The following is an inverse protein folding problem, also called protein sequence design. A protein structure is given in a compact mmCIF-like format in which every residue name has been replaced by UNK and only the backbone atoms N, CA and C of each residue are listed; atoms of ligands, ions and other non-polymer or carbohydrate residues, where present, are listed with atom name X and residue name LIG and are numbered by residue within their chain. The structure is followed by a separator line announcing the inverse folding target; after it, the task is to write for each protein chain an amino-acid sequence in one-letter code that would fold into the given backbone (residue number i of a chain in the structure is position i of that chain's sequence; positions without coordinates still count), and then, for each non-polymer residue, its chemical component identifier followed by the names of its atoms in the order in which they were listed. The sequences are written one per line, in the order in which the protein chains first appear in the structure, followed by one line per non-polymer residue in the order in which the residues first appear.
data_IF_171443766780
#
_entry.id   IF_171443766780
#
_cell.length_a   1.000
_cell.length_b   1.000
_cell.length_c   1.000
_cell.angle_alpha   90.00
_cell.angle_beta   90.00
_cell.angle_gamma   90.00
#
_symmetry.space_group_name_H-M   'P 1'
#
loop_
_entity.id
_entity.type
_entity.pdbx_description
1 polymer ?
#
# COMPACT_ATOMS: atom_id res chain seq x y z
N UNK A 1 -21.21 18.86 27.36
CA UNK A 1 -21.33 17.89 26.28
C UNK A 1 -21.02 16.66 26.74
N UNK A 2 -21.22 15.79 26.01
CA UNK A 2 -20.81 14.22 26.62
C UNK A 2 -20.03 13.76 25.43
N UNK A 3 -18.71 14.20 25.37
CA UNK A 3 -18.20 14.00 24.35
C UNK A 3 -17.14 12.24 24.83
N UNK A 4 -17.42 11.47 23.33
CA UNK A 4 -16.82 10.78 23.23
C UNK A 4 -15.04 10.26 23.51
N UNK A 5 -14.68 9.23 23.67
CA UNK A 5 -13.16 9.64 23.45
C UNK A 5 -13.05 9.56 22.15
N UNK A 6 -12.99 9.12 20.66
CA UNK A 6 -13.24 9.88 19.43
C UNK A 6 -13.52 11.20 19.30
N UNK A 7 -14.48 12.09 19.74
CA UNK A 7 -14.41 13.09 19.60
C UNK A 7 -13.72 13.53 20.40
N UNK A 8 -13.10 13.34 21.67
CA UNK A 8 -11.65 14.56 22.33
C UNK A 8 -10.60 13.92 21.37
N UNK A 9 -10.33 13.21 20.45
CA UNK A 9 -8.92 13.08 19.63
C UNK A 9 -9.49 13.71 18.49
N UNK A 10 -10.52 13.93 18.07
CA UNK A 10 -10.92 14.50 16.82
C UNK A 10 -10.90 16.43 16.74
N UNK A 11 -10.78 16.32 18.49
CA UNK A 11 -10.50 18.29 18.75
C UNK A 11 -9.30 18.23 19.47
N UNK A 12 -8.22 17.13 19.75
CA UNK A 12 -7.00 17.05 19.83
C UNK A 12 -5.85 17.80 18.71
N UNK A 13 -6.68 16.51 16.94
CA UNK A 13 -6.43 17.02 15.68
C UNK A 13 -6.46 18.33 15.37
N UNK A 14 -7.63 18.80 15.66
CA UNK A 14 -8.18 20.00 15.47
C UNK A 14 -6.86 21.05 16.09
N UNK A 15 -7.06 20.77 17.52
CA UNK A 15 -6.00 21.73 18.05
C UNK A 15 -4.51 21.78 17.20
N UNK A 16 -3.76 20.88 17.15
CA UNK A 16 -2.71 20.74 16.33
C UNK A 16 -2.77 21.01 14.81
N UNK A 17 -4.06 21.21 14.13
CA UNK A 17 -3.88 21.82 13.18
C UNK A 17 -4.05 22.83 13.42
N UNK A 18 -5.08 23.86 13.81
CA UNK A 18 -4.38 25.12 14.39
C UNK A 18 -3.30 25.74 14.79
N UNK A 19 -2.42 25.01 15.16
CA UNK A 19 -1.22 25.20 15.74
C UNK A 19 -0.42 25.42 14.08
N UNK A 20 -0.44 24.30 13.16
CA UNK A 20 0.12 24.22 11.77
C UNK A 20 -0.37 25.35 10.99
N UNK A 21 -1.78 25.67 11.04
CA UNK A 21 -2.08 27.15 10.08
C UNK A 21 -1.67 27.94 11.07
N UNK A 22 -1.37 28.21 12.34
CA UNK A 22 -0.63 29.55 12.90
C UNK A 22 0.61 29.77 12.24
N UNK A 23 1.31 28.85 12.63
CA UNK A 23 3.33 28.56 11.73
C UNK A 23 3.05 28.76 10.36
N UNK A 24 2.11 28.48 9.66
CA UNK A 24 1.71 28.39 8.22
C UNK A 24 1.90 30.23 8.21
N UNK A 25 0.76 30.31 8.53
CA UNK A 25 0.74 31.87 7.81
C UNK A 25 2.00 33.16 8.75
N UNK A 26 2.70 32.63 9.15
CA UNK A 26 3.58 33.35 10.00
C UNK A 26 4.71 33.56 8.58
N UNK A 27 4.70 32.45 8.08
CA UNK A 27 5.56 31.41 6.89
C UNK A 27 6.87 30.88 7.67
N UNK A 28 6.11 30.12 8.43
CA UNK A 28 6.95 29.01 9.42
C UNK A 28 7.16 27.53 8.02
N UNK A 29 7.78 27.10 7.55
CA UNK A 29 8.07 25.47 6.89
C UNK A 29 7.36 24.76 8.26
N UNK A 30 6.42 23.99 7.34
CA UNK A 30 5.65 23.32 8.69
C UNK A 30 6.51 21.41 8.53
N UNK A 31 6.76 20.99 9.36
CA UNK A 31 7.86 19.36 9.98
C UNK A 31 6.18 18.41 9.99
N UNK A 32 6.60 17.32 9.65
CA UNK A 32 6.17 16.35 9.36
C UNK A 32 4.10 16.27 10.57
N UNK A 33 4.64 16.05 11.84
CA UNK A 33 3.50 16.58 12.29
C UNK A 33 2.85 17.42 12.33
N UNK A 34 3.07 18.62 11.84
CA UNK A 34 2.40 19.69 11.70
C UNK A 34 1.48 19.51 10.22
N UNK A 35 2.09 19.23 9.19
CA UNK A 35 1.58 18.91 7.80
C UNK A 35 0.52 17.77 7.97
N UNK A 36 1.14 16.77 9.33
CA UNK A 36 0.01 15.74 8.97
C UNK A 36 -1.51 16.15 9.87
N UNK A 37 -1.24 17.29 10.50
CA UNK A 37 -2.33 17.50 11.43
C UNK A 37 -2.93 18.52 10.37
N UNK A 38 -2.50 19.04 9.97
CA UNK A 38 -3.10 20.25 8.93
C UNK A 38 -3.98 19.61 7.69
N UNK A 39 -3.31 18.89 7.24
CA UNK A 39 -3.93 17.71 6.39
C UNK A 39 -5.21 16.59 6.83
N UNK A 40 -5.13 16.20 7.39
CA UNK A 40 -6.03 15.60 8.51
C UNK A 40 -7.46 16.21 8.76
N UNK A 41 -7.13 17.55 9.44
CA UNK A 41 -8.13 18.56 9.58
C UNK A 41 -8.86 18.68 8.54
N UNK A 42 -8.15 19.51 7.22
CA UNK A 42 -8.64 19.89 6.17
C UNK A 42 -9.55 18.73 5.43
N UNK A 43 -8.82 16.94 5.54
CA UNK A 43 -9.93 15.98 5.62
C UNK A 43 -10.84 16.27 6.03
N UNK A 44 -11.04 16.02 7.46
CA UNK A 44 -12.46 16.10 8.17
C UNK A 44 -13.32 17.15 7.36
N UNK A 45 -12.68 18.30 7.40
CA UNK A 45 -13.67 19.09 7.02
C UNK A 45 -14.76 19.54 6.05
N UNK A 46 -13.60 18.69 4.88
CA UNK A 46 -14.39 18.38 3.66
C UNK A 46 -15.30 17.27 3.64
N UNK A 47 -14.84 16.07 4.74
CA UNK A 47 -15.63 15.01 4.38
C UNK A 47 -17.38 15.41 5.46
N UNK A 48 -16.99 16.36 6.75
CA UNK A 48 -17.94 16.65 6.93
C UNK A 48 -18.78 17.81 6.14
N UNK A 49 -18.67 18.37 4.78
CA UNK A 49 -19.16 19.56 3.97
C UNK A 49 -20.03 17.99 2.46
N UNK A 50 -19.38 16.80 2.67
CA UNK A 50 -20.44 15.80 1.93
C UNK A 50 -19.15 15.62 0.42
N UNK A 51 -17.79 16.49 0.62
CA UNK A 51 -17.10 16.09 -0.88
C UNK A 51 -17.08 14.41 -0.73
N UNK A 52 -17.00 14.19 -2.24
CA UNK A 52 -16.60 12.57 -2.71
C UNK A 52 -15.60 12.42 -2.26
N UNK A 53 -15.09 10.68 -1.51
CA UNK A 53 -13.81 10.47 -1.28
C UNK A 53 -13.14 10.70 -1.79
N UNK A 54 -12.92 10.37 -3.35
CA UNK A 54 -11.84 10.73 -3.99
C UNK A 54 -11.68 11.72 -4.76
N UNK A 55 -12.40 12.86 -4.79
CA UNK A 55 -12.18 14.28 -4.89
C UNK A 55 -11.17 14.82 -3.50
N UNK A 56 -11.76 14.38 -2.36
CA UNK A 56 -11.12 14.72 -1.08
C UNK A 56 -9.59 14.12 -1.21
N UNK A 57 -9.51 12.74 -1.91
CA UNK A 57 -7.98 12.56 -1.51
C UNK A 57 -7.06 13.32 -3.09
N UNK A 58 -7.34 13.64 -3.67
CA UNK A 58 -6.83 14.13 -5.30
C UNK A 58 -6.60 15.27 -4.24
N UNK A 59 -7.65 16.47 -3.88
CA UNK A 59 -7.52 17.56 -2.99
C UNK A 59 -6.58 17.41 -1.80
N UNK A 60 -6.54 16.59 -0.95
CA UNK A 60 -5.44 16.60 -0.01
C UNK A 60 -4.10 16.56 0.17
N UNK A 61 -3.95 15.97 -1.63
CA UNK A 61 -2.41 16.16 -2.01
C UNK A 61 -2.10 17.75 -2.42
N UNK A 62 -2.72 18.10 -2.65
CA UNK A 62 -2.43 19.91 -2.85
C UNK A 62 -2.50 20.87 -1.88
N UNK A 63 -3.23 20.09 -0.74
CA UNK A 63 -3.15 21.11 0.41
C UNK A 63 -1.90 22.13 0.68
N UNK A 64 -0.61 21.37 0.33
CA UNK A 64 0.21 22.34 1.19
C UNK A 64 1.52 22.06 -0.19
N UNK A 65 1.68 23.09 -0.56
CA UNK A 65 2.67 23.12 -1.52
C UNK A 65 4.10 22.64 -0.87
N UNK A 66 5.44 22.27 -1.53
CA UNK A 66 6.92 21.73 -1.17
C UNK A 66 7.61 22.59 -0.48
N UNK A 67 7.31 23.91 -1.02
CA UNK A 67 7.85 25.31 -0.28
C UNK A 67 7.02 25.69 1.09
N UNK A 68 5.89 25.04 1.71
CA UNK A 68 5.56 24.99 2.58
C UNK A 68 6.38 24.29 3.46
N UNK A 69 6.96 23.32 3.36
CA UNK A 69 7.40 21.94 4.12
C UNK A 69 9.33 22.02 4.34
N UNK A 70 9.54 21.23 5.43
CA UNK A 70 10.75 21.37 5.53
C UNK A 70 11.28 20.25 5.01
N UNK A 71 12.20 20.58 4.76
CA UNK A 71 12.98 19.14 4.01
C UNK A 71 12.88 17.86 4.15
N UNK A 72 12.92 16.98 3.77
CA UNK A 72 12.51 15.55 4.11
C UNK A 72 11.22 14.80 4.49
N UNK A 73 10.02 15.87 5.00
CA UNK A 73 8.75 15.70 5.08
C UNK A 73 7.94 14.46 4.23
N UNK A 74 8.05 14.87 3.00
CA UNK A 74 7.63 14.26 1.79
C UNK A 74 8.00 12.74 2.27
N UNK A 75 9.16 12.13 2.66
CA UNK A 75 9.96 10.76 2.76
C UNK A 75 9.86 10.61 4.03
N UNK A 76 9.13 11.47 5.00
CA UNK A 76 8.64 10.85 6.19
C UNK A 76 7.62 10.35 6.44
N UNK A 77 6.43 10.94 5.08
CA UNK A 77 5.38 10.68 5.73
C UNK A 77 4.67 9.97 4.27
N UNK A 78 4.66 8.97 4.12
CA UNK A 78 4.59 8.07 2.73
C UNK A 78 3.14 8.10 2.60
N UNK A 79 2.40 8.05 3.28
CA UNK A 79 0.86 8.15 3.57
C UNK A 79 0.07 8.58 4.42
N UNK A 80 -1.19 9.41 4.49
CA UNK A 80 -1.90 9.83 5.58
C UNK A 80 -3.18 9.04 5.14
N UNK A 81 -3.91 8.86 6.63
CA UNK A 81 -5.05 7.92 6.88
C UNK A 81 -5.55 8.75 8.48
N UNK A 82 -6.27 8.74 7.68
CA UNK A 82 -7.77 9.57 8.66
C UNK A 82 -9.47 8.95 8.28
N UNK A 83 -9.94 9.11 9.43
CA UNK A 83 -11.51 8.16 9.58
C UNK A 83 -12.35 9.56 9.86
N UNK A 84 -13.07 9.40 8.99
CA UNK A 84 -13.50 11.27 8.65
C UNK A 84 -14.69 10.74 8.72
N UNK A 85 -15.61 11.65 9.14
CA UNK A 85 -17.23 11.26 9.19
C UNK A 85 -17.92 11.97 8.22
N UNK A 86 -18.75 11.16 7.09
CA UNK A 86 -19.25 11.76 5.99
C UNK A 86 -20.69 12.05 6.31
N UNK A 87 -21.68 12.45 5.25
CA UNK A 87 -23.14 12.68 6.19
C UNK A 87 -23.55 11.02 5.75
N UNK A 88 -23.20 10.00 5.26
CA UNK A 88 -23.60 8.61 4.98
C UNK A 88 -22.87 7.46 6.64
N UNK A 89 -22.13 8.57 7.06
CA UNK A 89 -21.25 7.59 8.30
C UNK A 89 -19.64 7.68 8.15
N UNK A 90 -19.22 7.24 8.81
CA UNK A 90 -17.68 7.02 9.29
C UNK A 90 -17.13 6.44 7.65
N UNK A 91 -15.72 7.13 7.35
CA UNK A 91 -15.18 6.42 6.39
C UNK A 91 -13.22 6.46 6.47
N UNK A 92 -12.91 5.61 6.22
CA UNK A 92 -11.10 6.23 6.18
C UNK A 92 -11.06 6.55 5.23
N UNK A 93 -9.88 7.64 5.16
CA UNK A 93 -9.57 8.21 4.22
C UNK A 93 -8.10 7.93 4.21
N UNK A 94 -7.87 7.36 3.05
CA UNK A 94 -6.19 7.10 2.70
C UNK A 94 -5.52 7.70 2.15
N UNK A 95 -4.72 8.85 1.85
CA UNK A 95 -3.74 9.43 0.88
C UNK A 95 -2.42 8.77 0.87
N UNK A 96 -2.40 8.34 -0.09
CA UNK A 96 -0.46 8.12 -0.77
C UNK A 96 0.03 9.38 -1.07
N UNK A 97 1.41 9.73 -0.73
CA UNK A 97 2.39 10.73 -0.77
C UNK A 97 1.72 11.89 -0.91
N UNK A 98 0.97 12.71 0.06
CA UNK A 98 0.23 13.74 0.66
C UNK A 98 1.13 15.22 0.29
N UNK A 99 2.31 14.93 0.28
CA UNK A 99 3.57 15.48 -0.11
C UNK A 99 4.41 15.72 -1.51
N UNK A 100 3.86 14.71 -1.98
CA UNK A 100 4.65 14.71 -3.22
C UNK A 100 5.41 13.20 -3.14
N UNK A 101 6.12 12.50 -4.20
CA UNK A 101 7.13 11.70 -3.98
C UNK A 101 8.92 12.38 -2.94
N UNK A 102 9.39 11.10 -2.58
CA UNK A 102 10.73 11.12 -1.70
C UNK A 102 11.22 11.66 -2.86
N UNK A 103 12.09 12.59 -2.89
CA UNK A 103 13.60 12.82 -3.91
C UNK A 103 14.51 11.69 -3.57
N UNK A 104 15.25 11.57 -4.23
CA UNK A 104 16.78 9.63 -4.04
C UNK A 104 17.53 10.10 -3.23
N UNK A 105 17.82 11.44 -2.49
CA UNK A 105 18.26 11.42 -1.53
C UNK A 105 17.80 11.40 -0.55
N UNK A 106 16.61 11.37 -0.34
CA UNK A 106 15.93 11.54 1.07
C UNK A 106 16.15 10.59 1.93
N UNK A 107 16.11 11.19 3.44
CA UNK A 107 16.37 10.08 4.95
C UNK A 107 15.30 8.83 4.46
N UNK A 108 15.79 7.51 4.56
CA UNK A 108 15.63 6.65 4.53
C UNK A 108 15.89 5.87 3.02
N UNK A 109 16.42 7.06 2.19
CA UNK A 109 16.54 6.32 0.55
C UNK A 109 17.64 5.24 0.67
N UNK A 110 17.14 4.10 -0.21
CA UNK A 110 17.90 3.16 -0.21
C UNK A 110 18.67 2.89 -1.55
N UNK A 111 20.31 2.78 -1.55
CA UNK A 111 21.08 2.81 -2.12
C UNK A 111 21.64 0.98 -3.07
N UNK A 112 20.54 0.36 -3.31
CA UNK A 112 20.60 -1.15 -4.39
C UNK A 112 22.19 -1.07 -4.85
N UNK A 113 22.84 -2.04 -4.84
CA UNK A 113 24.05 -1.90 -5.80
C UNK A 113 23.06 -2.55 -7.50
N UNK A 114 23.97 -1.75 -8.53
CA UNK A 114 23.54 -2.60 -9.93
C UNK A 114 23.57 -4.27 -9.78
N UNK A 115 22.36 -4.84 -10.74
CA UNK A 115 22.18 -5.92 -11.24
C UNK A 115 21.32 -6.60 -10.97
N UNK A 116 21.24 -7.63 -11.01
CA UNK A 116 19.68 -8.85 -10.41
C UNK A 116 20.26 -9.92 -9.55
N UNK A 117 19.30 -10.28 -9.22
CA UNK A 117 19.24 -11.38 -8.22
C UNK A 117 18.64 -12.71 -8.78
N UNK A 118 19.57 -13.60 -9.14
CA UNK A 118 19.02 -15.13 -9.27
C UNK A 118 17.99 -15.58 -7.89
N UNK A 119 16.82 -16.07 -8.73
CA UNK A 119 15.70 -16.69 -7.34
C UNK A 119 16.08 -18.44 -7.36
N UNK A 120 16.05 -18.50 -6.33
CA UNK A 120 16.34 -20.34 -6.13
C UNK A 120 17.50 -20.94 -7.30
N UNK A 121 19.07 -20.52 -7.22
CA UNK A 121 20.00 -20.55 -7.66
C UNK A 121 20.34 -22.20 -7.19
N UNK A 122 20.28 -22.87 -8.31
CA UNK A 122 21.29 -23.89 -8.11
C UNK A 122 19.86 -25.27 -8.16
N UNK A 123 18.45 -24.89 -7.26
CA UNK A 123 17.48 -25.77 -7.48
C UNK A 123 17.05 -25.96 -9.06
N UNK A 124 16.51 -27.43 -9.09
CA UNK A 124 15.41 -27.69 -10.18
C UNK A 124 14.40 -27.01 -10.42
N UNK A 125 14.50 -26.79 -11.71
CA UNK A 125 13.33 -26.16 -12.27
C UNK A 125 12.33 -26.83 -13.49
N UNK A 126 11.34 -26.65 -13.51
CA UNK A 126 10.23 -27.01 -13.93
C UNK A 126 9.61 -25.92 -14.49
N UNK A 127 9.29 -26.09 -16.10
CA UNK A 127 8.16 -25.37 -16.94
C UNK A 127 6.94 -26.24 -16.81
N UNK A 128 5.83 -25.58 -16.44
CA UNK A 128 4.20 -26.23 -16.49
C UNK A 128 3.28 -25.61 -17.26
N UNK A 129 1.96 -25.80 -17.66
CA UNK A 129 1.01 -25.37 -17.95
C UNK A 129 0.19 -25.22 -16.91
N UNK A 130 -0.39 -24.21 -16.46
CA UNK A 130 -1.33 -24.38 -14.92
C UNK A 130 -3.09 -24.07 -16.29
N UNK A 131 -3.73 -24.74 -16.28
CA UNK A 131 -5.00 -24.22 -16.58
C UNK A 131 -5.85 -24.41 -15.34
N UNK A 132 -6.65 -23.44 -15.18
CA UNK A 132 -7.97 -23.09 -14.22
C UNK A 132 -8.92 -23.14 -14.80
N UNK A 133 -9.57 -24.66 -14.81
CA UNK A 133 -10.91 -25.44 -15.32
C UNK A 133 -12.31 -24.69 -14.42
N UNK A 134 -11.93 -23.80 -13.44
CA UNK A 134 -13.03 -23.05 -12.81
C UNK A 134 -13.92 -22.27 -12.94
N UNK A 135 -14.75 -21.60 -12.39
CA UNK A 135 -15.43 -19.92 -12.57
C UNK A 135 -14.64 -19.22 -11.86
N UNK A 136 -13.91 -19.53 -11.44
CA UNK A 136 -13.72 -17.97 -10.51
C UNK A 136 -11.84 -17.99 -10.37
N UNK A 137 -11.22 -17.07 -10.47
CA UNK A 137 -9.73 -16.54 -10.18
C UNK A 137 -9.23 -17.56 -8.81
N UNK A 138 -8.22 -17.82 -9.36
CA UNK A 138 -6.95 -18.81 -8.14
C UNK A 138 -5.91 -18.21 -8.31
N UNK A 139 -5.46 -17.92 -7.12
CA UNK A 139 -4.02 -17.48 -6.23
C UNK A 139 -3.54 -18.48 -5.92
N UNK A 140 -2.34 -18.61 -6.68
CA UNK A 140 -1.23 -19.72 -6.20
C UNK A 140 0.20 -18.98 -5.41
N UNK A 141 0.49 -18.40 -4.25
CA UNK A 141 1.59 -17.72 -3.33
C UNK A 141 2.96 -18.70 -3.90
N UNK A 142 3.87 -17.92 -3.73
CA UNK A 142 5.03 -18.48 -4.05
C UNK A 142 5.84 -19.78 -3.25
N UNK A 143 5.11 -19.69 -2.01
CA UNK A 143 5.73 -21.34 -1.36
C UNK A 143 4.35 -22.12 -1.46
N UNK A 144 3.56 -22.37 -1.93
CA UNK A 144 2.23 -23.23 -1.80
C UNK A 144 2.74 -24.41 -2.45
N UNK A 145 2.53 -25.50 -2.16
CA UNK A 145 3.18 -27.10 -2.59
C UNK A 145 2.37 -27.24 -4.24
N UNK A 146 2.71 -27.36 -4.79
CA UNK A 146 1.65 -27.30 -6.46
C UNK A 146 1.24 -28.13 -6.50
N UNK A 147 1.12 -29.78 -5.78
CA UNK A 147 0.81 -30.92 -5.51
C UNK A 147 -0.47 -30.78 -4.93
N UNK A 148 -0.67 -29.59 -3.95
CA UNK A 148 -1.62 -29.42 -3.23
C UNK A 148 -2.56 -28.28 -4.17
N UNK A 149 -2.53 -27.78 -5.68
CA UNK A 149 -3.50 -26.74 -5.86
C UNK A 149 -4.79 -27.71 -5.94
N UNK A 150 -5.11 -25.90 -5.92
CA UNK A 150 -7.21 -26.44 -5.85
C UNK A 150 -7.34 -27.77 -6.96
N UNK A 151 -8.41 -28.11 -7.20
CA UNK A 151 -8.64 -29.02 -7.52
C UNK A 151 -9.02 -28.84 -8.86
N UNK A 152 -9.57 -27.20 -9.10
CA UNK A 152 -9.93 -27.14 -10.24
C UNK A 152 -9.15 -26.95 -11.49
N UNK A 153 -7.25 -26.24 -10.83
CA UNK A 153 -6.46 -26.20 -11.25
C UNK A 153 -5.45 -27.39 -11.74
N UNK A 154 -5.17 -27.38 -13.16
CA UNK A 154 -4.87 -28.89 -13.73
C UNK A 154 -3.19 -28.18 -14.26
N UNK A 155 -2.28 -29.00 -14.08
CA UNK A 155 -1.09 -29.00 -14.66
C UNK A 155 -0.94 -30.14 -15.65
N UNK A 156 -0.18 -29.84 -16.46
CA UNK A 156 0.28 -30.78 -18.19
C UNK A 156 1.42 -31.67 -17.89
N UNK A 157 1.78 -31.32 -16.59
CA UNK A 157 3.17 -32.25 -15.78
C UNK A 157 2.95 -32.02 -14.35
N UNK A 158 3.92 -33.13 -13.71
CA UNK A 158 3.76 -33.60 -12.57
C UNK A 158 4.59 -32.28 -11.67
N UNK A 159 3.86 -32.10 -10.49
CA UNK A 159 4.68 -30.78 -9.93
C UNK A 159 4.54 -31.19 -8.17
N UNK A 160 4.91 -32.60 -7.89
CA UNK A 160 5.30 -33.07 -6.79
C UNK A 160 6.53 -31.99 -6.23
N UNK A 161 6.48 -32.33 -5.21
CA UNK A 161 8.00 -31.31 -4.66
C UNK A 161 8.26 -30.13 -5.17
N UNK A 162 7.23 -29.22 -5.73
CA UNK A 162 7.92 -28.36 -6.20
C UNK A 162 6.72 -26.73 -6.26
N UNK A 163 6.96 -25.85 -6.18
CA UNK A 163 6.55 -24.23 -5.48
C UNK A 163 7.25 -23.38 -6.91
N UNK A 164 5.98 -22.60 -7.18
CA UNK A 164 6.38 -21.78 -8.15
C UNK A 164 7.38 -21.08 -7.86
N UNK A 165 8.68 -20.92 -9.08
CA UNK A 165 9.54 -20.12 -8.98
C UNK A 165 9.39 -18.24 -9.13
N UNK A 166 8.81 -17.49 -8.27
CA UNK A 166 8.25 -16.35 -8.55
C UNK A 166 9.64 -15.85 -6.89
N UNK A 167 9.10 -14.89 -6.49
CA UNK A 167 9.99 -13.89 -5.53
C UNK A 167 9.08 -14.65 -4.44
N UNK A 168 9.82 -14.52 -3.08
CA UNK A 168 9.20 -15.12 -1.73
C UNK A 168 7.80 -13.97 -1.85
N UNK A 169 6.71 -14.38 -1.08
CA UNK A 169 5.75 -13.32 -0.72
C UNK A 169 4.53 -13.06 -1.81
N UNK A 170 4.94 -13.16 -3.20
CA UNK A 170 4.29 -12.65 -4.46
C UNK A 170 3.30 -14.34 -4.68
N UNK A 171 2.72 -14.04 -5.97
CA UNK A 171 1.79 -15.09 -6.44
C UNK A 171 1.65 -14.82 -7.97
N UNK A 172 1.32 -15.75 -8.26
CA UNK A 172 0.20 -15.68 -9.70
C UNK A 172 -0.95 -16.27 -9.38
N UNK A 173 -1.96 -14.95 -10.35
CA UNK A 173 -3.30 -15.33 -10.24
C UNK A 173 -3.62 -15.96 -11.50
N UNK A 174 -4.28 -17.33 -11.91
CA UNK A 174 -4.45 -17.70 -13.30
C UNK A 174 -6.54 -17.50 -13.19
N UNK A 175 -6.90 -16.38 -13.94
CA UNK A 175 -8.15 -16.21 -14.16
C UNK A 175 -9.35 -17.23 -14.78
N UNK A 176 -10.31 -17.71 -14.39
CA UNK A 176 -11.26 -18.45 -14.65
C UNK A 176 -11.56 -18.76 -16.32
N UNK A 177 -11.09 -20.14 -16.43
CA UNK A 177 -10.62 -21.04 -17.98
C UNK A 177 -9.21 -20.57 -18.23
N UNK A 178 -8.66 -19.82 -17.46
CA UNK A 178 -7.32 -19.10 -18.55
C UNK A 178 -6.13 -20.76 -18.46
N UNK A 179 -5.43 -20.08 -19.35
CA UNK A 179 -4.11 -21.67 -19.26
C UNK A 179 -3.07 -20.35 -19.30
N UNK A 180 -1.86 -20.59 -18.25
CA UNK A 180 -0.57 -19.92 -18.04
C UNK A 180 0.83 -20.71 -17.97
N UNK A 181 1.58 -20.60 -18.70
CA UNK A 181 2.80 -21.16 -18.39
C UNK A 181 3.33 -20.44 -17.25
N UNK A 182 3.96 -21.46 -16.64
CA UNK A 182 4.79 -21.38 -15.59
C UNK A 182 6.16 -21.94 -15.05
N UNK A 183 7.20 -21.06 -14.19
CA UNK A 183 8.30 -21.60 -13.92
C UNK A 183 7.94 -22.34 -12.42
N UNK A 184 8.04 -23.57 -12.42
CA UNK A 184 8.47 -24.12 -10.81
C UNK A 184 10.03 -24.46 -10.56
N UNK A 185 10.28 -24.49 -8.99
CA UNK A 185 11.45 -25.03 -8.67
C UNK A 185 11.41 -25.73 -7.75
N UNK A 186 11.74 -26.86 -7.16
CA UNK A 186 12.50 -27.52 -6.08
C UNK A 186 12.03 -27.36 -5.31
N UNK A 187 11.08 -28.05 -4.08
CA UNK A 187 11.23 -27.53 -2.38
C UNK A 187 12.71 -27.91 -2.08
N UNK A 188 13.04 -26.66 -1.31
CA UNK A 188 14.03 -27.00 -0.57
C UNK A 188 13.64 -27.49 1.52
N UNK A 189 14.84 -27.66 2.31
CA UNK A 189 14.60 -28.40 3.36
C UNK A 189 14.13 -29.76 3.44
N UNK A 190 13.55 -30.10 4.61
CA UNK A 190 13.51 -31.81 5.15
C UNK A 190 12.31 -32.51 4.02
N UNK A 191 12.06 -31.45 3.52
CA UNK A 191 10.62 -31.72 2.61
C UNK A 191 9.82 -30.91 3.45
#
# INVERSE_FOLDING_TARGET
MHLTPREQERLTLFGAAELARRRLARGALLGAPDAVAYVCDEICEMAWDGTDLDEIVDRAGELLAPDQLQPGVAAAVPSIQVEALFPHGSSLVHVPQPFGPPGPDAPGAVRPARGEIELAAGREQRTARLHNTGERPVWISSHFPLEKLNPAVRSDVDLTGFRLAVPAGTAVQLEAGERKEITAVALGGHR
#
